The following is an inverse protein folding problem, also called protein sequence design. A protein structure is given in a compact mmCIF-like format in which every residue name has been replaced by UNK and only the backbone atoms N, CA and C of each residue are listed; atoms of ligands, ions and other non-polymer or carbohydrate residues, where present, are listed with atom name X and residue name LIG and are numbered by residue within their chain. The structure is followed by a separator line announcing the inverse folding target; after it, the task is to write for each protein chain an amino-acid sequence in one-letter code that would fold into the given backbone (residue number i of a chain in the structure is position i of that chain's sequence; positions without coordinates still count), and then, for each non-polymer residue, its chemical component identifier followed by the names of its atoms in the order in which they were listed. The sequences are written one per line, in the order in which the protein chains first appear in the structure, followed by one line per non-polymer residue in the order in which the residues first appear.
data_IF_355599633216
#
_entry.id   IF_355599633216
#
_cell.length_a   1.000
_cell.length_b   1.000
_cell.length_c   1.000
_cell.angle_alpha   90.00
_cell.angle_beta   90.00
_cell.angle_gamma   90.00
#
_symmetry.space_group_name_H-M   'P 1'
#
loop_
_entity.id
_entity.type
_entity.pdbx_description
1 polymer ?
#
# COMPACT_ATOMS: atom_id res chain seq x y z
N UNK A 1 -13.61 -18.06 12.59
CA UNK A 1 -13.45 -16.52 12.13
C UNK A 1 -12.05 -16.04 11.72
N UNK A 2 -11.49 -15.80 12.75
CA UNK A 2 -10.18 -15.31 13.04
C UNK A 2 -9.04 -16.75 12.03
N UNK A 3 -9.14 -17.29 12.80
CA UNK A 3 -8.19 -18.85 12.18
C UNK A 3 -8.16 -19.08 10.78
N UNK A 4 -9.45 -18.80 10.05
CA UNK A 4 -10.11 -19.10 8.61
C UNK A 4 -9.25 -17.70 8.14
N UNK A 5 -9.73 -16.58 7.97
CA UNK A 5 -8.64 -15.43 7.92
C UNK A 5 -7.44 -15.24 7.90
N UNK A 6 -6.86 -16.12 8.84
CA UNK A 6 -5.10 -16.34 9.11
C UNK A 6 -4.86 -17.37 7.83
N UNK A 7 -5.48 -18.63 7.54
CA UNK A 7 -5.03 -19.46 6.60
C UNK A 7 -5.49 -18.55 5.32
N UNK A 8 -6.47 -17.93 5.09
CA UNK A 8 -6.50 -16.77 3.85
C UNK A 8 -5.63 -16.07 3.32
N UNK A 9 -5.06 -15.31 4.24
CA UNK A 9 -4.00 -14.98 3.84
C UNK A 9 -2.47 -15.23 3.67
N UNK A 10 -2.40 -16.11 4.01
CA UNK A 10 -1.47 -17.37 4.23
C UNK A 10 -1.49 -17.98 2.60
N UNK A 11 -2.24 -17.98 2.36
CA UNK A 11 -2.75 -18.62 0.89
C UNK A 11 -2.47 -17.38 -0.20
N UNK A 12 -2.88 -16.40 0.05
CA UNK A 12 -2.68 -15.02 -0.60
C UNK A 12 -1.01 -14.86 -0.53
N UNK A 13 -0.32 -15.04 0.18
CA UNK A 13 1.31 -14.51 0.31
C UNK A 13 1.66 -15.91 -0.87
N UNK A 14 1.40 -17.32 -0.44
CA UNK A 14 1.72 -18.07 -1.37
C UNK A 14 1.84 -18.05 -2.96
N UNK A 15 0.76 -17.88 -2.86
CA UNK A 15 -0.27 -17.82 -4.20
C UNK A 15 0.75 -16.34 -5.40
N UNK A 16 1.14 -15.83 -4.26
CA UNK A 16 1.25 -14.17 -4.74
C UNK A 16 3.40 -14.21 -5.44
N UNK A 17 3.86 -15.18 -4.53
CA UNK A 17 5.17 -15.56 -4.39
C UNK A 17 6.17 -15.22 -5.93
N UNK A 18 6.41 -14.25 -6.14
CA UNK A 18 7.23 -13.26 -6.78
C UNK A 18 6.48 -12.50 -8.12
N UNK A 19 5.13 -12.11 -7.46
CA UNK A 19 4.56 -11.12 -8.08
C UNK A 19 3.55 -10.08 -6.58
N UNK A 20 2.46 -8.89 -7.02
CA UNK A 20 2.11 -8.06 -6.10
C UNK A 20 0.78 -9.45 -5.82
N UNK A 21 0.28 -9.08 -4.37
CA UNK A 21 -0.42 -9.25 -3.55
C UNK A 21 -2.03 -8.92 -4.58
N UNK A 22 -2.81 -10.15 -4.59
CA UNK A 22 -4.27 -9.74 -5.30
C UNK A 22 -5.21 -9.03 -4.18
N UNK A 23 -6.31 -8.02 -4.85
CA UNK A 23 -7.37 -7.94 -4.07
C UNK A 23 -7.98 -8.29 -2.81
N UNK A 24 -8.78 -8.21 -2.21
CA UNK A 24 -9.10 -8.74 -1.28
C UNK A 24 -10.05 -9.68 -1.50
N UNK A 25 -10.57 -9.59 -2.85
CA UNK A 25 -11.46 -10.67 -3.27
C UNK A 25 -11.09 -11.90 -3.91
N UNK A 26 -9.44 -11.70 -4.49
CA UNK A 26 -9.31 -12.37 -5.14
C UNK A 26 -8.54 -12.59 -6.29
N UNK A 27 -9.17 -11.46 -6.81
CA UNK A 27 -8.84 -10.70 -7.94
C UNK A 27 -7.49 -10.21 -8.55
N UNK A 28 -7.00 -9.92 -9.58
CA UNK A 28 -5.35 -9.68 -10.03
C UNK A 28 -5.38 -7.68 -9.16
N UNK A 29 -4.71 -6.73 -9.65
CA UNK A 29 -4.89 -5.76 -9.52
C UNK A 29 -4.77 -5.03 -10.95
N UNK A 30 -5.83 -4.13 -10.91
CA UNK A 30 -6.43 -3.47 -11.71
C UNK A 30 -5.28 -2.88 -12.63
N UNK A 31 -5.47 -2.70 -13.67
CA UNK A 31 -5.02 -1.89 -15.10
C UNK A 31 -5.91 -1.04 -15.23
N UNK A 32 -6.01 0.21 -15.57
CA UNK A 32 -7.15 1.60 -15.80
C UNK A 32 -6.45 1.38 -17.40
N UNK A 33 -6.68 1.59 -18.75
CA UNK A 33 -6.35 2.01 -19.64
C UNK A 33 -5.95 3.53 -19.38
N UNK A 34 -5.29 4.52 -20.52
CA UNK A 34 -4.48 5.71 -20.09
C UNK A 34 -2.76 5.83 -18.49
N UNK A 35 -2.46 4.96 -19.07
CA UNK A 35 -1.50 4.44 -17.98
C UNK A 35 -0.57 6.14 -17.94
N UNK A 36 -0.65 7.03 -17.14
CA UNK A 36 0.31 8.32 -16.86
C UNK A 36 1.24 8.15 -17.55
N UNK A 37 2.25 7.43 -17.28
CA UNK A 37 3.81 7.57 -17.56
C UNK A 37 4.33 6.67 -19.17
N UNK A 38 2.84 6.67 -19.85
CA UNK A 38 3.65 5.45 -21.37
C UNK A 38 2.41 6.47 -22.05
N UNK A 39 3.17 6.77 -23.45
CA UNK A 39 2.51 7.42 -24.71
C UNK A 39 1.30 6.29 -25.03
N UNK A 40 0.55 7.10 -25.63
CA UNK A 40 -0.88 6.83 -25.90
C UNK A 40 -0.74 5.11 -26.83
N UNK A 41 0.04 5.76 -28.38
CA UNK A 41 0.85 4.56 -28.77
C UNK A 41 1.22 3.13 -28.01
N UNK A 42 1.55 3.03 -27.08
CA UNK A 42 1.97 1.89 -26.04
C UNK A 42 0.72 1.11 -25.72
N UNK A 43 -0.20 2.44 -25.22
CA UNK A 43 -1.72 1.80 -24.82
C UNK A 43 -2.43 0.85 -25.62
N UNK A 44 -2.59 1.91 -27.17
CA UNK A 44 -3.27 1.11 -28.21
C UNK A 44 -2.30 -0.54 -28.21
N UNK A 45 -1.28 -0.76 -28.20
CA UNK A 45 -0.64 -2.17 -27.91
C UNK A 45 -1.20 -3.43 -27.37
N UNK A 46 -1.38 -2.62 -26.12
CA UNK A 46 -2.34 -3.40 -24.80
C UNK A 46 -1.63 -2.84 -23.83
N UNK A 47 -2.23 -3.55 -22.30
CA UNK A 47 -1.73 -3.08 -20.68
C UNK A 47 -0.15 -3.29 -20.59
N UNK A 48 0.14 -2.17 -20.48
CA UNK A 48 1.74 -2.56 -19.57
C UNK A 48 1.61 -3.77 -18.51
N UNK A 49 2.73 -4.78 -18.73
CA UNK A 49 2.84 -5.83 -17.60
C UNK A 49 3.34 -5.01 -16.36
N UNK A 50 2.82 -5.83 -15.25
CA UNK A 50 3.26 -5.47 -13.57
C UNK A 50 4.64 -5.24 -13.77
N UNK A 51 5.76 -5.63 -13.93
CA UNK A 51 7.06 -5.36 -13.95
C UNK A 51 7.36 -3.90 -15.00
N UNK A 52 7.05 -3.90 -15.91
CA UNK A 52 6.97 -2.77 -16.80
C UNK A 52 6.71 -1.60 -15.99
N UNK A 53 5.04 -1.93 -15.33
CA UNK A 53 4.75 -0.73 -14.05
C UNK A 53 5.61 -0.33 -12.92
N UNK A 54 6.44 -1.47 -12.68
CA UNK A 54 7.06 -1.40 -11.56
C UNK A 54 8.17 -0.64 -11.52
N UNK A 55 9.10 -1.12 -12.68
CA UNK A 55 10.05 -0.33 -13.85
C UNK A 55 10.15 1.03 -13.44
N UNK A 56 9.01 1.41 -14.37
CA UNK A 56 8.43 3.01 -14.73
C UNK A 56 8.38 3.34 -13.16
N UNK A 57 8.00 2.87 -11.97
CA UNK A 57 7.67 3.68 -10.74
C UNK A 57 8.43 3.73 -10.25
N UNK A 58 9.68 2.89 -10.15
CA UNK A 58 11.29 2.79 -9.46
C UNK A 58 11.95 3.63 -9.86
N UNK A 59 11.68 4.26 -11.68
CA UNK A 59 12.48 5.22 -12.46
C UNK A 59 11.99 6.87 -11.68
N UNK A 60 10.61 6.04 -11.84
CA UNK A 60 10.42 7.91 -10.97
C UNK A 60 11.02 8.56 -9.66
N UNK A 61 10.45 7.57 -8.87
CA UNK A 61 10.82 7.61 -7.50
C UNK A 61 12.24 7.80 -7.59
N UNK A 62 13.08 7.07 -8.51
CA UNK A 62 14.70 7.89 -8.66
C UNK A 62 15.07 8.69 -8.90
N UNK A 63 14.07 9.26 -10.04
CA UNK A 63 14.03 10.71 -10.35
C UNK A 63 13.91 11.63 -9.13
N UNK A 64 12.89 11.50 -8.89
CA UNK A 64 12.62 11.94 -7.07
C UNK A 64 13.31 12.28 -6.06
N UNK A 65 14.53 11.27 -6.13
CA UNK A 65 15.59 10.98 -5.37
C UNK A 65 16.65 11.66 -6.02
N UNK A 66 16.85 12.34 -6.84
CA UNK A 66 18.10 12.77 -7.93
C UNK A 66 17.42 14.45 -8.02
N UNK A 67 16.16 14.72 -7.80
CA UNK A 67 16.03 16.01 -7.96
C UNK A 67 17.05 17.38 -7.14
N UNK A 68 16.97 18.07 -8.10
CA UNK A 68 18.64 19.61 -7.85
C UNK A 68 18.03 20.11 -6.54
N UNK A 69 15.99 20.31 -6.68
CA UNK A 69 15.91 21.43 -5.82
C UNK A 69 15.51 20.73 -4.32
N UNK A 70 16.28 21.27 -3.46
CA UNK A 70 16.29 19.98 -2.21
C UNK A 70 14.22 20.34 -1.49
N UNK A 71 13.75 21.13 -2.15
CA UNK A 71 12.16 21.42 -1.28
C UNK A 71 11.09 20.46 -2.00
N UNK A 72 11.72 20.21 -2.92
CA UNK A 72 10.81 18.52 -3.73
C UNK A 72 11.39 17.11 -3.63
N UNK A 73 12.97 17.16 -3.08
CA UNK A 73 13.46 16.04 -3.35
C UNK A 73 13.37 15.08 -2.58
N UNK A 74 13.23 13.74 -2.83
CA UNK A 74 12.86 12.26 -2.06
C UNK A 74 14.13 12.30 -1.61
N UNK A 75 14.71 12.80 -0.80
CA UNK A 75 16.10 12.28 -0.30
C UNK A 75 16.24 13.04 1.55
N UNK A 76 16.35 11.85 2.30
CA UNK A 76 16.48 12.82 3.80
C UNK A 76 17.84 12.87 4.10
N UNK A 77 18.35 13.60 4.62
CA UNK A 77 19.54 14.27 5.24
C UNK A 77 19.80 14.13 6.19
N UNK A 78 21.12 14.40 7.32
CA UNK A 78 21.24 13.78 8.36
C UNK A 78 20.71 14.67 9.62
N UNK A 79 19.44 15.84 9.31
CA UNK A 79 19.11 16.91 9.85
C UNK A 79 17.35 16.57 9.68
N UNK A 80 17.03 16.43 7.94
CA UNK A 80 15.20 16.34 7.59
C UNK A 80 15.32 14.39 7.31
N UNK A 81 14.59 14.25 7.68
CA UNK A 81 13.96 13.34 7.62
C UNK A 81 12.60 13.45 6.25
N UNK A 82 12.44 12.78 4.69
CA UNK A 82 11.65 13.24 3.78
C UNK A 82 11.04 11.73 3.73
N UNK A 83 9.86 12.05 3.48
CA UNK A 83 8.97 10.99 3.14
C UNK A 83 8.17 11.05 2.25
N UNK A 84 7.21 10.24 1.42
CA UNK A 84 6.46 10.51 0.68
C UNK A 84 5.41 10.27 0.89
N UNK A 85 5.43 12.07 0.35
CA UNK A 85 3.11 12.00 0.96
C UNK A 85 2.39 11.10 0.40
N UNK A 86 1.52 10.88 1.45
CA UNK A 86 0.08 9.94 1.77
C UNK A 86 -0.60 9.98 0.53
N UNK A 87 -0.79 11.50 -0.03
CA UNK A 87 -2.08 12.05 -1.10
C UNK A 87 -1.49 11.13 -2.62
N UNK A 88 0.21 11.15 -2.55
CA UNK A 88 0.72 10.49 -3.62
C UNK A 88 -0.36 8.84 -3.85
N UNK A 89 -0.19 8.06 -2.86
CA UNK A 89 -1.27 6.83 -3.51
C UNK A 89 -3.02 7.43 -3.53
N UNK A 90 -3.50 8.34 -3.26
CA UNK A 90 -4.62 8.78 -3.44
C UNK A 90 -4.71 9.58 -5.16
N UNK A 91 -3.44 9.87 -5.87
CA UNK A 91 -3.39 10.38 -6.96
C UNK A 91 -3.65 9.30 -8.19
N UNK A 92 -3.44 8.10 -8.02
CA UNK A 92 -3.71 6.54 -9.18
C UNK A 92 -4.83 5.88 -8.57
N UNK A 93 -5.57 6.07 -9.24
CA UNK A 93 -7.05 5.14 -9.42
C UNK A 93 -6.66 3.65 -9.68
N UNK A 94 -5.62 3.43 -10.33
CA UNK A 94 -4.88 2.26 -10.13
C UNK A 94 -4.52 1.36 -8.85
N UNK A 95 -5.15 -0.05 -8.41
CA UNK A 95 -4.54 -0.85 -7.25
C UNK A 95 -3.02 -0.93 -7.85
N UNK A 96 -2.66 -1.54 -9.33
CA UNK A 96 -1.07 -1.96 -9.46
C UNK A 96 -0.15 -0.85 -9.34
N UNK A 97 -0.42 0.49 -9.66
CA UNK A 97 0.39 1.72 -9.92
C UNK A 97 0.60 1.94 -7.93
N UNK A 98 -0.47 2.32 -6.76
CA UNK A 98 -0.41 2.25 -5.74
C UNK A 98 0.79 1.03 -5.15
N UNK A 99 0.71 -0.21 -5.61
CA UNK A 99 1.36 -1.23 -4.47
C UNK A 99 2.80 -1.17 -5.39
N UNK A 100 2.79 -0.75 -6.89
CA UNK A 100 4.62 -0.53 -7.54
C UNK A 100 4.86 0.51 -6.48
N UNK A 101 3.92 1.62 -6.06
CA UNK A 101 4.66 2.79 -5.42
C UNK A 101 5.27 2.36 -4.13
N UNK A 102 4.40 1.15 -3.42
CA UNK A 102 5.14 1.10 -2.28
C UNK A 102 5.77 0.21 -1.93
N UNK A 103 5.49 -0.59 -2.84
CA UNK A 103 7.41 -1.99 -3.02
C UNK A 103 8.54 -1.16 -3.72
N UNK A 104 7.99 0.13 -4.53
CA UNK A 104 9.77 0.85 -4.82
C UNK A 104 10.24 2.33 -3.80
N UNK A 105 9.05 2.50 -3.21
CA UNK A 105 9.81 3.77 -1.86
C UNK A 105 10.79 2.76 -0.80
N UNK A 106 11.64 3.46 -0.57
CA UNK A 106 12.35 3.13 0.97
C UNK A 106 11.85 2.97 2.27
N UNK A 107 12.00 2.26 2.93
CA UNK A 107 11.40 2.09 4.02
C UNK A 107 11.48 3.75 4.76
N UNK A 108 12.58 3.87 4.62
CA UNK A 108 12.84 5.77 5.01
C UNK A 108 11.44 6.93 4.79
N UNK A 109 11.52 6.74 3.37
CA UNK A 109 10.53 7.54 2.49
C UNK A 109 8.99 6.82 3.02
N UNK A 110 8.84 5.81 3.74
CA UNK A 110 7.22 5.20 4.27
C UNK A 110 7.73 5.08 5.67
N UNK A 111 8.34 6.23 6.52
CA UNK A 111 8.52 6.31 7.47
C UNK A 111 7.53 7.68 8.40
N UNK A 112 6.59 7.72 8.77
CA UNK A 112 5.66 8.74 9.12
C UNK A 112 5.44 8.57 10.91
N UNK A 113 6.32 7.73 10.97
CA UNK A 113 6.47 8.29 13.02
C UNK A 113 6.90 9.24 12.96
N UNK A 114 7.60 9.88 12.54
CA UNK A 114 8.67 11.09 12.92
C UNK A 114 7.33 12.49 12.85
N UNK A 115 6.54 12.73 12.56
CA UNK A 115 5.43 13.54 11.73
C UNK A 115 4.01 12.95 12.67
N UNK A 116 3.71 13.80 13.47
CA UNK A 116 2.19 13.73 13.68
C UNK A 116 1.24 13.55 13.00
N UNK A 117 1.55 15.12 11.90
CA UNK A 117 0.75 15.21 11.32
C UNK A 117 0.33 14.36 9.70
N UNK A 118 1.31 13.96 9.57
CA UNK A 118 1.74 13.00 8.20
C UNK A 118 1.00 11.73 8.42
N UNK A 119 1.43 11.29 9.71
CA UNK A 119 0.98 10.36 10.47
C UNK A 119 -0.20 10.06 10.39
N UNK A 120 -0.83 10.87 11.07
CA UNK A 120 -2.29 11.05 10.71
C UNK A 120 -2.78 10.84 9.30
N UNK A 121 -2.39 11.74 8.73
CA UNK A 121 -2.83 11.75 7.20
C UNK A 121 -2.88 10.45 6.23
N UNK A 122 -1.74 9.74 6.75
CA UNK A 122 -1.43 7.93 5.98
C UNK A 122 -2.57 7.03 7.09
N UNK A 123 -2.65 7.21 8.70
CA UNK A 123 -3.59 6.49 8.99
C UNK A 123 -4.99 6.82 8.46
N UNK A 124 -5.73 7.95 7.89
CA UNK A 124 -6.45 8.36 7.66
C UNK A 124 -7.03 7.68 6.18
N UNK A 125 -5.98 8.40 5.31
CA UNK A 125 -5.74 6.94 4.12
C UNK A 125 -5.99 5.67 3.91
N UNK A 126 -5.29 4.91 5.15
CA UNK A 126 -4.84 3.17 5.13
C UNK A 126 -6.81 2.83 5.34
N UNK A 127 -7.64 3.72 6.58
CA UNK A 127 -8.58 3.49 7.20
C UNK A 127 -9.43 3.52 5.89
N UNK A 128 -9.66 4.43 5.13
CA UNK A 128 -10.34 4.14 3.76
C UNK A 128 -10.19 3.64 2.88
N UNK A 129 -9.01 2.61 2.29
CA UNK A 129 -8.66 1.40 1.64
C UNK A 129 -9.13 0.17 2.38
N UNK A 130 -9.03 0.16 3.96
CA UNK A 130 -9.74 -0.56 4.58
C UNK A 130 -11.30 -0.89 4.32
N UNK A 131 -11.64 0.14 4.77
CA UNK A 131 -12.65 0.48 4.48
C UNK A 131 -14.04 -0.23 3.12
N UNK A 132 -13.17 0.57 1.72
CA UNK A 132 -13.44 0.22 0.94
C UNK A 132 -12.93 -0.51 -0.05
N UNK A 133 -12.46 -1.88 0.93
CA UNK A 133 -11.53 -2.69 0.17
C UNK A 133 -12.67 -3.86 -1.10
N UNK A 134 -14.19 -3.80 -1.05
CA UNK A 134 -15.04 -4.54 -1.55
C UNK A 134 -15.08 -3.64 -3.50
N UNK A 135 -14.21 -2.53 -3.01
CA UNK A 135 -14.32 -1.18 -4.52
C UNK A 135 -12.95 -0.97 -4.87
N UNK A 136 -13.00 -0.46 -6.05
CA UNK A 136 -11.74 -0.69 -6.90
C UNK A 136 -10.67 0.34 -6.08
N UNK A 137 -10.92 1.15 -5.37
CA UNK A 137 -10.14 2.30 -5.02
C UNK A 137 -9.41 1.53 -4.03
N UNK A 138 -10.10 0.14 -2.69
CA UNK A 138 -9.68 -0.58 -1.86
C UNK A 138 -8.79 -1.62 -2.35
N UNK A 139 -8.53 -1.89 -3.57
CA UNK A 139 -8.20 -2.75 -4.27
C UNK A 139 -6.50 -3.31 -3.55
N UNK A 140 -6.04 -2.18 -3.73
CA UNK A 140 -4.44 -2.48 -2.93
C UNK A 140 -4.19 -2.88 -1.18
N UNK A 141 -5.46 -3.08 -0.72
CA UNK A 141 -5.81 -2.75 0.53
C UNK A 141 -4.77 -4.28 1.34
N UNK A 142 -4.69 -5.15 0.78
CA UNK A 142 -3.66 -6.33 1.20
C UNK A 142 -1.95 -6.02 0.77
N UNK A 143 -1.80 -5.23 -0.19
CA UNK A 143 -0.03 -4.72 -0.31
C UNK A 143 0.23 -3.44 1.00
N UNK A 144 -1.31 -2.84 1.14
CA UNK A 144 -0.77 -1.83 2.16
C UNK A 144 -0.51 -2.46 3.52
N UNK A 145 -1.50 -4.06 3.82
CA UNK A 145 -1.57 -4.53 5.11
C UNK A 145 -0.36 -4.98 5.21
N UNK A 146 0.19 -5.65 4.21
CA UNK A 146 1.63 -6.43 4.07
C UNK A 146 2.43 -4.96 4.20
N UNK A 147 2.43 -4.23 3.65
CA UNK A 147 3.62 -3.16 4.03
C UNK A 147 3.49 -2.48 5.96
N UNK A 148 2.04 -2.77 6.57
CA UNK A 148 2.25 -1.97 8.06
C UNK A 148 2.97 -3.71 8.75
N UNK A 149 2.55 -4.70 7.80
CA UNK A 149 3.10 -6.01 9.30
C UNK A 149 4.11 -5.85 8.68
N UNK A 150 5.11 -5.48 7.89
CA UNK A 150 6.66 -5.89 7.52
C UNK A 150 7.62 -4.79 8.11
N UNK A 151 6.52 -3.65 9.01
CA UNK A 151 7.38 -2.45 9.24
C UNK A 151 8.05 -1.38 8.21
N UNK A 152 7.37 -1.19 6.62
CA UNK A 152 7.75 -0.80 6.13
C UNK A 152 6.92 0.29 5.84
N UNK A 153 5.74 0.74 6.09
CA UNK A 153 4.60 1.91 6.66
C UNK A 153 5.09 1.77 7.87
N UNK A 154 6.12 2.92 8.49
CA UNK A 154 5.53 3.29 9.87
C UNK A 154 4.66 4.39 10.27
N UNK A 155 3.93 3.92 11.19
CA UNK A 155 2.64 5.11 11.75
C UNK A 155 3.74 5.50 13.13
N UNK A 156 2.94 6.83 13.81
CA UNK A 156 2.93 6.69 15.49
C UNK A 156 2.41 5.60 16.16
N UNK A 157 2.84 5.22 16.94
CA UNK A 157 2.31 4.28 17.92
C UNK A 157 0.50 4.39 17.78
N UNK A 158 0.30 5.29 18.86
CA UNK A 158 -1.20 5.40 18.64
C UNK A 158 -2.08 5.75 17.21
N UNK A 159 -1.75 6.35 16.52
CA UNK A 159 -2.33 6.00 15.27
C UNK A 159 -2.44 4.26 14.73
N UNK A 160 -1.28 3.99 14.80
CA UNK A 160 -0.98 2.81 14.28
C UNK A 160 -2.21 1.85 15.07
N UNK A 161 -2.26 1.91 16.40
CA UNK A 161 -3.41 1.20 17.42
C UNK A 161 -4.39 1.20 16.96
N UNK A 162 -4.82 2.90 16.94
CA UNK A 162 -6.32 3.17 16.51
C UNK A 162 -6.67 2.52 14.95
N UNK A 163 -5.74 2.71 14.07
CA UNK A 163 -6.27 1.95 12.71
C UNK A 163 -6.41 0.50 12.85
N UNK A 164 -5.54 -0.50 13.42
CA UNK A 164 -5.51 -1.81 13.47
C UNK A 164 -6.85 -2.16 14.49
N UNK A 165 -6.75 -1.70 15.77
CA UNK A 165 -8.19 -1.59 16.57
C UNK A 165 -10.03 -1.20 15.83
N UNK A 166 -9.59 -0.52 14.99
CA UNK A 166 -10.89 -0.24 14.10
C UNK A 166 -11.02 -0.84 12.85
N UNK A 167 -9.72 -0.67 12.27
CA UNK A 167 -10.05 -1.92 10.95
C UNK A 167 -10.55 -3.19 11.52
N UNK A 168 -9.79 -3.71 12.14
CA UNK A 168 -10.11 -5.46 12.84
C UNK A 168 -11.55 -5.22 13.66
N UNK A 169 -12.30 -4.28 14.00
CA UNK A 169 -13.85 -4.11 14.67
C UNK A 169 -14.52 -4.03 13.49
N UNK A 170 -14.38 -3.46 12.61
CA UNK A 170 -15.41 -3.19 11.11
C UNK A 170 -15.34 -4.11 10.77
N UNK A 171 -13.85 -5.39 10.33
CA UNK A 171 -13.93 -6.21 9.57
C UNK A 171 -14.77 -7.69 10.16
N UNK A 172 -14.42 -7.44 11.73
CA UNK A 172 -15.77 -8.52 12.15
C UNK A 172 -17.01 -8.33 12.55
N UNK A 173 -17.18 -7.03 12.58
CA UNK A 173 -18.53 -7.03 12.18
C UNK A 173 -19.15 -7.39 11.28
N UNK A 174 -17.91 -7.28 10.29
CA UNK A 174 -18.96 -8.02 8.67
C UNK A 174 -19.43 -9.30 8.95
N UNK A 175 -18.69 -10.70 9.62
CA UNK A 175 -19.16 -11.60 10.22
C UNK A 175 -18.50 -12.48 8.99
N UNK A 176 -17.97 -12.45 8.22
CA UNK A 176 -17.16 -12.49 7.25
C UNK A 176 -15.80 -13.23 7.43
N UNK A 177 -15.26 -14.23 6.81
CA UNK A 177 -13.49 -14.10 6.76
C UNK A 177 -13.13 -13.63 5.92
N UNK A 178 -11.97 -12.45 5.88
CA UNK A 178 -11.72 -11.76 4.76
C UNK A 178 -9.51 -11.88 4.71
N UNK A 179 -8.93 -12.46 3.72
CA UNK A 179 -7.97 -12.02 3.69
C UNK A 179 -7.40 -10.90 4.41
N UNK A 180 -7.87 -9.53 4.14
CA UNK A 180 -7.28 -8.51 4.78
C UNK A 180 -7.07 -8.58 6.36
N UNK A 181 -8.55 -9.31 7.20
CA UNK A 181 -8.59 -9.56 8.41
C UNK A 181 -7.58 -10.18 8.85
N UNK A 182 -7.00 -11.40 8.40
CA UNK A 182 -5.82 -12.42 8.56
C UNK A 182 -4.31 -11.24 8.65
N UNK A 183 -4.40 -10.61 7.52
CA UNK A 183 -3.29 -9.65 7.37
C UNK A 183 -2.98 -9.06 8.45
N UNK A 184 -4.22 -8.08 8.81
CA UNK A 184 -4.21 -6.99 9.99
C UNK A 184 -4.01 -7.78 11.27
N UNK A 185 -4.43 -8.92 11.59
CA UNK A 185 -4.28 -9.80 12.84
C UNK A 185 -2.69 -10.43 13.35
N UNK A 186 -1.81 -10.40 11.98
CA UNK A 186 -0.61 -10.65 11.91
C UNK A 186 -0.01 -9.20 12.27
N UNK A 187 -0.38 -8.22 11.74
CA UNK A 187 0.35 -6.91 12.03
C UNK A 187 -0.26 -6.29 13.58
N UNK A 188 -1.18 -6.53 14.10
CA UNK A 188 -1.45 -6.28 15.34
C UNK A 188 -0.91 -6.97 16.80
N UNK A 189 0.16 -8.12 16.47
CA UNK A 189 1.19 -8.37 16.81
C UNK A 189 0.01 -10.10 17.55
N UNK A 190 0.68 -11.18 17.64
CA UNK A 190 -0.90 -12.28 18.21
C UNK A 190 -0.31 -12.50 19.33
N UNK A 191 -1.18 -12.10 19.80
CA UNK A 191 -1.88 -12.66 21.17
C UNK A 191 -2.53 -13.24 21.21
N UNK A 192 -2.19 -14.27 20.46
CA UNK A 192 -2.86 -15.85 20.81
C UNK A 192 -2.10 -16.47 22.21
#
# INVERSE_FOLDING_TARGET
MVKKSVAMAVNCIRASAGSFLCKPNGAALDHTPGFVFLPVEFTETGLPTESLTFLIISAVLQAARELKNPAIQLKSTGYESVVLAPENFQRFNDNILQACLLRAALPSELDYAASPDVSLLMKELLAKVFERQDYAYGGAGLEFAAALLTGRIKLQSHHADELLEGACKALLGRGEPSPLLGFLYFAGRLDG
#
